data_IF_647530206727
#
_entry.id   IF_647530206727
#
_cell.length_a   1.000
_cell.length_b   1.000
_cell.length_c   1.000
_cell.angle_alpha   90.00
_cell.angle_beta   90.00
_cell.angle_gamma   90.00
#
_symmetry.space_group_name_H-M   'P 1'
#
loop_
_entity.id
_entity.type
_entity.pdbx_description
1 polymer ?
#
# COMPACT_ATOMS: atom_id res chain seq x y z
N UNK A 1 8.21 26.79 -38.95
CA UNK A 1 9.63 26.58 -37.88
C UNK A 1 9.37 25.89 -37.03
N UNK A 2 9.89 24.74 -36.63
CA UNK A 2 9.77 24.35 -35.23
C UNK A 2 10.26 25.64 -34.08
N UNK A 3 8.93 25.40 -33.15
CA UNK A 3 9.85 26.37 -31.83
C UNK A 3 10.79 26.39 -31.37
N UNK A 4 12.18 26.86 -31.06
CA UNK A 4 13.16 26.88 -30.53
C UNK A 4 12.66 27.39 -28.77
N UNK A 5 11.92 25.85 -28.29
CA UNK A 5 11.27 25.92 -26.61
C UNK A 5 12.58 26.02 -25.40
N UNK A 6 13.30 25.54 -25.89
CA UNK A 6 14.86 26.24 -25.21
C UNK A 6 15.10 27.65 -25.11
N UNK A 7 14.94 28.39 -26.24
CA UNK A 7 15.03 29.78 -25.95
C UNK A 7 13.90 30.86 -25.87
N UNK A 8 12.64 30.27 -24.87
CA UNK A 8 11.72 31.01 -24.46
C UNK A 8 12.16 31.49 -23.41
N UNK A 9 11.64 32.82 -22.97
CA UNK A 9 11.90 33.61 -21.30
C UNK A 9 11.59 32.66 -20.27
N UNK A 10 11.92 32.24 -19.00
CA UNK A 10 12.06 31.97 -18.14
C UNK A 10 10.20 30.72 -17.68
N UNK A 11 9.44 32.30 -17.72
CA UNK A 11 7.99 32.32 -17.71
C UNK A 11 7.18 32.18 -18.73
N UNK A 12 7.68 32.24 -19.84
CA UNK A 12 6.72 31.00 -21.35
C UNK A 12 7.21 29.84 -21.48
N UNK A 13 8.65 29.54 -21.09
CA UNK A 13 9.10 27.98 -21.05
C UNK A 13 8.48 27.45 -19.51
N UNK A 14 8.35 27.89 -18.58
CA UNK A 14 7.67 27.59 -17.57
C UNK A 14 6.08 27.09 -18.12
N UNK A 15 5.50 28.28 -18.71
CA UNK A 15 3.85 27.80 -19.36
C UNK A 15 3.79 26.98 -20.20
N UNK A 16 5.34 26.83 -21.04
CA UNK A 16 4.98 25.31 -22.46
C UNK A 16 5.01 24.28 -21.07
N UNK A 17 5.89 24.01 -20.08
CA UNK A 17 6.24 22.75 -19.63
C UNK A 17 4.93 22.65 -19.20
N UNK A 18 4.31 23.23 -18.11
CA UNK A 18 2.73 23.35 -17.29
C UNK A 18 1.72 23.52 -18.87
N UNK A 19 1.80 23.31 -20.06
CA UNK A 19 1.04 22.65 -21.06
C UNK A 19 0.88 21.40 -21.36
N UNK A 20 2.35 20.85 -21.09
CA UNK A 20 3.00 19.30 -21.68
C UNK A 20 2.28 18.71 -20.85
N UNK A 21 1.41 17.56 -21.10
CA UNK A 21 1.20 16.17 -20.32
C UNK A 21 2.20 15.27 -20.02
N UNK A 22 2.09 14.38 -19.03
CA UNK A 22 2.96 13.52 -18.89
C UNK A 22 4.01 12.62 -19.50
N UNK A 23 3.40 12.78 -20.44
CA UNK A 23 4.29 11.69 -21.44
C UNK A 23 5.27 13.11 -22.35
N UNK A 24 4.69 13.72 -22.62
CA UNK A 24 5.37 15.00 -22.91
C UNK A 24 6.81 15.25 -22.52
N UNK A 25 6.31 15.34 -20.96
CA UNK A 25 7.47 15.60 -19.56
C UNK A 25 8.42 14.52 -19.70
N UNK A 26 8.13 13.20 -19.62
CA UNK A 26 9.01 12.53 -19.84
C UNK A 26 10.41 11.98 -21.11
N UNK A 27 9.13 12.45 -21.91
CA UNK A 27 9.92 13.17 -23.32
C UNK A 27 10.82 13.15 -23.12
N UNK A 28 10.81 15.06 -23.24
CA UNK A 28 11.34 15.89 -23.18
C UNK A 28 12.55 16.09 -21.85
N UNK A 29 12.24 15.48 -20.66
CA UNK A 29 13.11 14.73 -20.05
C UNK A 29 14.56 14.08 -20.50
N UNK A 30 14.20 13.29 -20.89
CA UNK A 30 14.86 12.54 -21.86
C UNK A 30 16.10 13.03 -23.02
N UNK A 31 16.10 14.16 -23.79
CA UNK A 31 16.14 14.98 -24.52
C UNK A 31 18.20 15.14 -24.27
N UNK A 32 17.94 15.74 -23.01
CA UNK A 32 19.55 16.17 -22.66
C UNK A 32 19.46 16.42 -20.73
N UNK A 33 20.52 16.85 -20.15
CA UNK A 33 20.52 16.89 -18.79
C UNK A 33 19.87 18.34 -18.19
N UNK A 34 19.99 19.19 -19.59
CA UNK A 34 19.57 20.64 -19.04
C UNK A 34 17.72 20.64 -18.82
N UNK A 35 16.81 19.82 -20.34
CA UNK A 35 15.51 19.64 -19.99
C UNK A 35 15.47 18.70 -19.04
N UNK A 36 16.07 17.43 -18.56
CA UNK A 36 15.73 16.87 -17.82
C UNK A 36 15.74 17.69 -16.09
N UNK A 37 16.91 18.36 -16.17
CA UNK A 37 16.36 19.60 -14.95
C UNK A 37 15.42 20.46 -14.84
N UNK A 38 14.85 20.80 -15.92
CA UNK A 38 13.58 21.75 -16.23
C UNK A 38 12.46 20.79 -16.22
N UNK A 39 12.22 19.74 -16.26
CA UNK A 39 10.99 19.13 -15.95
C UNK A 39 11.13 19.23 -14.30
N UNK A 40 12.15 18.47 -13.83
CA UNK A 40 12.55 18.40 -12.82
C UNK A 40 11.61 19.93 -11.29
N UNK A 41 12.53 20.77 -12.10
CA UNK A 41 12.25 22.18 -11.80
C UNK A 41 10.68 23.14 -11.87
N UNK A 42 10.00 21.94 -12.81
CA UNK A 42 8.59 22.37 -13.20
C UNK A 42 7.59 21.72 -11.90
N UNK A 43 7.65 21.14 -11.39
CA UNK A 43 7.62 21.02 -9.89
C UNK A 43 6.04 19.96 -10.27
N UNK A 44 6.10 19.62 -11.11
CA UNK A 44 4.30 18.93 -11.56
C UNK A 44 3.98 17.83 -10.66
N UNK A 45 2.66 17.83 -10.28
CA UNK A 45 2.14 17.16 -9.19
C UNK A 45 1.83 16.19 -9.44
N UNK A 46 2.31 15.03 -9.10
CA UNK A 46 1.44 13.54 -9.49
C UNK A 46 1.17 12.51 -8.19
N UNK A 47 0.09 11.70 -8.51
CA UNK A 47 0.13 11.30 -7.43
C UNK A 47 1.11 9.92 -6.96
N UNK A 48 1.99 9.59 -6.28
CA UNK A 48 2.72 8.10 -6.01
C UNK A 48 3.14 7.69 -6.96
N UNK A 49 3.94 7.19 -7.10
CA UNK A 49 3.94 6.41 -9.00
C UNK A 49 4.14 5.15 -8.18
N UNK A 50 3.29 4.22 -8.82
CA UNK A 50 2.95 3.09 -8.87
C UNK A 50 4.07 1.77 -9.80
N UNK A 51 4.58 0.85 -9.05
CA UNK A 51 5.25 -0.05 -10.33
C UNK A 51 4.70 -1.26 -9.45
N UNK A 52 4.89 -2.04 -10.86
CA UNK A 52 3.91 -3.30 -10.87
C UNK A 52 5.39 -4.34 -11.13
N UNK A 53 5.93 -5.35 -11.09
CA UNK A 53 7.22 -6.18 -11.58
C UNK A 53 6.43 -7.59 -12.08
N UNK A 54 7.16 -7.81 -13.23
CA UNK A 54 6.64 -8.98 -13.99
C UNK A 54 7.96 -9.31 -14.00
N UNK A 55 8.16 -10.82 -14.45
CA UNK A 55 9.78 -11.37 -14.81
C UNK A 55 10.13 -10.76 -15.70
N UNK A 56 9.75 -10.40 -17.29
CA UNK A 56 10.47 -9.48 -18.12
C UNK A 56 10.59 -8.04 -18.13
N UNK A 57 9.85 -7.07 -17.38
CA UNK A 57 9.38 -6.16 -17.28
C UNK A 57 9.00 -5.34 -16.05
N UNK A 58 9.10 -4.74 -15.65
CA UNK A 58 8.61 -3.44 -14.74
C UNK A 58 7.35 -2.46 -15.32
N UNK A 59 5.95 -2.65 -15.01
CA UNK A 59 5.15 -1.43 -15.65
C UNK A 59 5.24 -0.25 -14.33
N UNK A 60 5.18 0.84 -14.98
CA UNK A 60 4.71 1.74 -13.80
C UNK A 60 3.02 2.66 -14.91
N UNK A 61 3.15 3.01 -13.72
CA UNK A 61 1.72 4.04 -13.74
C UNK A 61 1.98 5.22 -12.76
N UNK A 62 1.89 6.82 -13.68
CA UNK A 62 2.34 7.85 -13.03
C UNK A 62 1.07 8.44 -13.58
N UNK A 63 0.27 9.11 -12.65
CA UNK A 63 -0.65 9.71 -12.70
C UNK A 63 -0.96 11.10 -12.30
N UNK A 64 -1.51 12.40 -12.83
CA UNK A 64 -1.30 13.71 -12.47
C UNK A 64 -2.40 13.40 -11.07
N UNK A 65 -1.85 14.09 -10.04
CA UNK A 65 -3.25 15.08 -8.76
C UNK A 65 -4.07 15.83 -9.33
N UNK A 66 -4.81 15.66 -9.17
CA UNK A 66 -6.72 16.32 -9.98
C UNK A 66 -6.93 17.37 -9.17
N UNK A 67 -6.99 18.62 -10.08
CA UNK A 67 -7.78 19.21 -9.73
C UNK A 67 -9.01 19.51 -10.61
N UNK A 68 -9.93 18.15 -10.31
CA UNK A 68 -11.42 18.33 -10.41
C UNK A 68 -11.71 18.18 -12.39
N UNK A 69 -11.41 19.06 -13.20
CA UNK A 69 -12.09 18.92 -14.42
C UNK A 69 -11.36 18.40 -15.92
N UNK A 70 -10.00 18.11 -15.65
CA UNK A 70 -9.28 17.65 -16.78
C UNK A 70 -9.22 16.25 -16.82
N UNK A 71 -9.70 15.42 -18.26
CA UNK A 71 -9.33 13.76 -18.15
C UNK A 71 -7.99 13.41 -17.46
N UNK A 72 -8.00 12.95 -16.97
CA UNK A 72 -6.85 12.27 -16.01
C UNK A 72 -5.99 11.78 -17.23
N UNK A 73 -4.66 12.64 -16.65
CA UNK A 73 -3.39 12.79 -18.13
C UNK A 73 -2.73 11.46 -16.50
N UNK A 74 -2.85 10.23 -17.20
CA UNK A 74 -2.19 9.25 -16.90
C UNK A 74 -1.41 8.19 -18.01
N UNK A 75 -0.48 7.67 -17.51
CA UNK A 75 0.50 6.99 -18.49
C UNK A 75 1.02 5.96 -18.11
N UNK A 76 1.12 4.52 -18.58
CA UNK A 76 1.57 3.49 -18.75
C UNK A 76 3.06 3.00 -19.19
N UNK A 77 3.63 2.73 -18.39
CA UNK A 77 5.30 2.71 -19.03
C UNK A 77 5.57 0.99 -18.52
N UNK A 78 5.56 0.39 -19.89
CA UNK A 78 6.52 -0.65 -19.87
C UNK A 78 8.01 -0.80 -19.80
N UNK A 79 8.79 -0.98 -18.98
CA UNK A 79 10.77 -0.67 -18.39
C UNK A 79 11.10 -2.20 -18.87
N UNK A 80 11.47 -2.35 -19.71
CA UNK A 80 12.86 -3.45 -19.71
C UNK A 80 14.04 -3.02 -19.91
N UNK A 81 14.85 -3.51 -19.62
CA UNK A 81 16.44 -3.68 -19.41
C UNK A 81 17.36 -2.55 -20.40
N UNK A 82 16.83 -2.52 -21.85
CA UNK A 82 17.37 -1.45 -22.27
C UNK A 82 16.33 -0.48 -23.15
N UNK A 83 14.97 -0.27 -23.03
CA UNK A 83 14.06 0.45 -23.78
C UNK A 83 12.98 0.35 -22.45
N UNK A 84 11.51 1.17 -22.61
CA UNK A 84 10.43 0.86 -22.29
C UNK A 84 9.83 1.85 -23.26
N UNK A 85 8.34 0.96 -22.99
CA UNK A 85 7.02 1.38 -23.94
C UNK A 85 6.51 2.04 -23.12
N UNK A 86 5.42 2.73 -24.08
CA UNK A 86 4.04 3.67 -23.49
C UNK A 86 3.35 2.72 -24.19
N UNK A 87 1.87 2.18 -23.32
CA UNK A 87 0.51 1.90 -23.21
C UNK A 87 -0.60 3.15 -23.56
N UNK A 88 -1.26 3.34 -24.66
CA UNK A 88 -1.80 4.68 -24.49
C UNK A 88 -1.75 5.22 -26.02
N UNK A 89 -1.35 4.54 -27.40
CA UNK A 89 -1.76 4.89 -28.50
C UNK A 89 -1.96 3.74 -29.30
N UNK A 90 -2.52 3.86 -30.77
CA UNK A 90 -2.75 2.74 -31.86
C UNK A 90 -1.44 2.08 -31.89
N UNK A 91 -0.37 2.55 -31.69
CA UNK A 91 0.94 2.22 -32.09
C UNK A 91 1.87 1.95 -30.87
N UNK A 92 2.53 0.99 -30.87
CA UNK A 92 3.83 1.40 -29.74
C UNK A 92 5.15 1.57 -30.05
N UNK A 93 4.91 2.97 -29.06
CA UNK A 93 5.95 3.88 -29.26
C UNK A 93 6.84 2.86 -28.33
N UNK A 94 8.17 2.73 -29.12
CA UNK A 94 9.07 2.10 -28.21
C UNK A 94 10.63 3.39 -27.74
N UNK A 95 10.46 3.80 -26.73
CA UNK A 95 12.14 5.07 -26.19
C UNK A 95 13.51 4.10 -25.89
N UNK A 96 14.01 4.31 -26.62
CA UNK A 96 15.45 3.94 -26.29
C UNK A 96 16.22 4.46 -25.65
N UNK A 97 16.88 4.38 -24.62
CA UNK A 97 18.55 5.12 -23.75
C UNK A 97 19.42 3.87 -23.68
N UNK A 98 19.98 3.20 -24.68
CA UNK A 98 21.13 2.31 -24.66
C UNK A 98 21.66 2.35 -23.71
N UNK A 99 22.19 3.39 -22.76
CA UNK A 99 22.99 3.20 -21.58
C UNK A 99 22.15 3.53 -20.25
N UNK A 100 21.01 3.57 -20.21
CA UNK A 100 19.76 2.79 -19.06
C UNK A 100 19.60 1.60 -18.92
N UNK A 101 19.78 1.19 -17.50
CA UNK A 101 19.19 -0.11 -16.51
C UNK A 101 18.09 0.38 -16.25
N UNK A 102 16.92 -1.02 -15.77
CA UNK A 102 15.73 -0.85 -15.39
C UNK A 102 15.94 0.36 -13.86
N UNK A 103 17.39 0.66 -13.28
CA UNK A 103 17.74 1.36 -12.06
C UNK A 103 17.85 2.18 -12.63
N UNK A 104 17.96 2.86 -13.74
CA UNK A 104 18.30 4.19 -14.06
C UNK A 104 17.12 4.87 -14.63
N UNK A 105 16.26 3.88 -14.78
CA UNK A 105 15.02 4.31 -15.57
C UNK A 105 14.06 4.72 -14.17
N UNK A 106 14.36 3.81 -13.34
CA UNK A 106 13.54 3.95 -11.83
C UNK A 106 13.87 5.53 -11.18
N UNK A 107 15.60 5.64 -11.18
CA UNK A 107 15.83 7.11 -10.58
C UNK A 107 15.41 8.00 -11.92
N UNK A 108 15.60 7.79 -12.89
CA UNK A 108 15.07 9.35 -13.78
C UNK A 108 13.76 9.61 -13.17
N UNK A 109 12.45 8.22 -12.76
CA UNK A 109 11.01 8.63 -13.18
C UNK A 109 11.31 9.39 -11.49
N UNK A 110 12.02 9.01 -10.72
CA UNK A 110 11.79 9.61 -9.35
C UNK A 110 12.49 11.26 -8.90
N UNK A 111 13.48 11.22 -10.03
CA UNK A 111 13.99 12.28 -10.19
C UNK A 111 13.61 13.23 -10.94
N UNK A 112 12.59 13.04 -12.03
CA UNK A 112 11.98 14.27 -12.41
C UNK A 112 10.84 14.85 -11.74
N UNK A 113 9.98 13.70 -11.51
CA UNK A 113 8.51 14.33 -10.40
C UNK A 113 9.33 14.41 -9.00
N UNK A 114 10.12 14.58 -8.44
CA UNK A 114 10.67 14.61 -6.80
C UNK A 114 9.68 14.18 -5.99
N UNK A 115 9.37 12.49 -6.49
CA UNK A 115 9.13 11.58 -5.36
C UNK A 115 10.21 11.00 -5.27
N UNK A 116 10.26 10.79 -3.41
CA UNK A 116 11.16 10.17 -2.70
C UNK A 116 11.80 8.68 -2.99
N UNK A 117 10.42 8.09 -3.36
CA UNK A 117 10.28 6.72 -3.36
C UNK A 117 9.18 5.89 -4.17
N UNK A 118 9.31 4.73 -4.54
CA UNK A 118 8.01 4.49 -4.69
C UNK A 118 7.05 4.21 -4.17
N UNK A 119 5.50 4.76 -4.36
CA UNK A 119 4.79 4.82 -3.26
C UNK A 119 3.79 3.40 -3.54
N UNK A 120 3.56 2.81 -4.53
CA UNK A 120 3.26 1.33 -4.90
C UNK A 120 4.46 0.17 -5.42
N UNK A 121 4.59 -0.91 -4.41
CA UNK A 121 5.10 -1.93 -5.46
C UNK A 121 4.30 -2.82 -5.25
N UNK A 122 3.55 -3.47 -6.60
CA UNK A 122 2.86 -4.82 -6.55
C UNK A 122 3.63 -5.56 -7.19
N UNK A 123 3.94 -7.26 -6.45
CA UNK A 123 4.97 -7.86 -6.69
C UNK A 123 3.65 -8.81 -7.57
N UNK A 124 3.52 -9.26 -9.21
CA UNK A 124 2.25 -9.70 -9.62
C UNK A 124 2.53 -11.21 -10.54
N UNK A 125 3.63 -11.18 -11.10
CA UNK A 125 4.29 -12.57 -11.79
C UNK A 125 5.32 -12.85 -12.33
N UNK A 126 6.56 -13.29 -10.93
CA UNK A 126 7.73 -13.11 -11.27
C UNK A 126 8.39 -14.16 -10.96
N UNK A 127 9.84 -15.05 -10.56
CA UNK A 127 10.49 -15.94 -9.92
C UNK A 127 11.13 -15.92 -8.95
N UNK A 128 11.07 -16.66 -8.22
CA UNK A 128 11.95 -16.65 -7.01
C UNK A 128 13.29 -16.58 -7.08
N UNK A 129 14.15 -16.53 -7.83
CA UNK A 129 15.43 -15.76 -7.87
C UNK A 129 15.30 -14.33 -8.52
N UNK A 130 14.06 -13.93 -8.65
CA UNK A 130 14.21 -12.05 -9.02
C UNK A 130 13.78 -12.19 -8.00
N UNK A 131 13.20 -11.98 -6.60
CA UNK A 131 13.34 -11.37 -5.85
C UNK A 131 14.49 -10.76 -5.13
N UNK A 132 15.59 -11.32 -5.22
CA UNK A 132 16.40 -10.41 -4.86
C UNK A 132 16.91 -9.14 -5.62
N UNK A 133 16.88 -9.35 -7.51
CA UNK A 133 16.59 -8.33 -8.10
C UNK A 133 15.79 -7.03 -7.71
N UNK A 134 14.40 -8.06 -7.39
CA UNK A 134 13.54 -6.15 -6.88
C UNK A 134 14.17 -5.81 -6.14
N UNK A 135 14.44 -6.54 -4.59
CA UNK A 135 14.69 -6.13 -3.41
C UNK A 135 16.39 -4.77 -4.15
N UNK A 136 17.02 -4.90 -4.70
CA UNK A 136 17.92 -4.07 -5.30
C UNK A 136 17.44 -3.15 -6.66
N UNK A 137 16.87 -3.20 -6.79
CA UNK A 137 16.20 -2.09 -7.86
C UNK A 137 14.77 -1.41 -6.59
N UNK A 138 14.14 -2.03 -5.64
CA UNK A 138 13.38 -0.90 -4.82
C UNK A 138 13.94 -1.36 -3.17
N UNK A 139 14.92 -0.49 -3.09
CA UNK A 139 15.30 -0.62 -1.92
C UNK A 139 14.67 0.31 -0.68
N UNK A 140 13.93 0.67 -1.36
CA UNK A 140 12.36 1.29 -0.12
C UNK A 140 11.05 1.60 -1.17
N UNK A 141 10.14 1.13 -0.77
CA UNK A 141 8.57 2.05 -1.00
C UNK A 141 7.86 2.23 0.08
N UNK A 142 6.59 2.89 -0.32
CA UNK A 142 5.76 3.45 1.14
C UNK A 142 5.00 2.10 1.40
N UNK A 143 4.35 1.33 0.27
CA UNK A 143 2.95 0.43 0.22
C UNK A 143 4.16 -0.65 -0.87
N UNK A 144 4.42 -2.29 -0.08
CA UNK A 144 4.25 -3.46 -0.86
C UNK A 144 2.98 -4.19 -0.50
N UNK A 145 2.55 -4.57 -2.58
CA UNK A 145 1.70 -5.42 -1.96
C UNK A 145 1.98 -6.98 -2.83
N UNK A 146 1.62 -8.22 -2.72
CA UNK A 146 2.19 -9.46 -2.75
C UNK A 146 0.76 -10.06 -3.83
N UNK A 147 0.66 -10.40 -4.82
CA UNK A 147 -0.70 -11.21 -5.34
C UNK A 147 -0.86 -11.87 -4.85
N UNK A 148 -2.19 -12.25 -5.49
CA UNK A 148 -2.87 -13.53 -5.03
C UNK A 148 -2.82 -14.78 -5.99
N UNK A 149 -2.14 -14.16 -6.83
CA UNK A 149 -1.94 -15.40 -8.22
C UNK A 149 -0.87 -16.17 -7.68
N UNK A 150 0.08 -16.13 -6.72
CA UNK A 150 1.05 -17.02 -6.27
C UNK A 150 0.55 -17.73 -5.39
N UNK A 151 1.07 -18.81 -5.60
CA UNK A 151 1.08 -20.11 -4.28
C UNK A 151 1.38 -19.22 -3.18
N UNK A 152 0.75 -20.01 -2.13
CA UNK A 152 1.25 -19.74 -0.83
C UNK A 152 2.23 -19.75 -0.12
N UNK A 153 3.45 -20.85 -0.65
CA UNK A 153 4.77 -20.94 -0.52
C UNK A 153 5.48 -19.96 -1.15
N UNK A 154 5.10 -19.41 -2.38
CA UNK A 154 5.92 -18.74 -2.75
C UNK A 154 5.68 -16.95 -2.18
N UNK A 155 4.20 -16.60 -1.73
CA UNK A 155 3.83 -15.57 -0.89
C UNK A 155 4.59 -15.66 0.37
N UNK A 156 4.90 -16.38 0.72
CA UNK A 156 5.46 -16.60 1.68
C UNK A 156 6.99 -15.98 1.76
N UNK A 157 7.70 -16.46 0.88
CA UNK A 157 9.52 -16.34 0.34
C UNK A 157 9.43 -14.81 -0.01
N UNK A 158 8.64 -14.80 -0.78
CA UNK A 158 8.17 -13.40 -0.99
C UNK A 158 7.85 -12.16 -0.38
N UNK A 159 6.99 -12.22 0.84
CA UNK A 159 6.82 -11.94 2.24
C UNK A 159 8.54 -11.44 2.65
N UNK A 160 8.59 -12.62 3.13
CA UNK A 160 9.86 -12.56 3.88
C UNK A 160 11.12 -12.15 3.64
N UNK A 161 11.10 -12.51 2.35
CA UNK A 161 12.55 -11.58 1.70
C UNK A 161 12.19 -9.96 1.63
N UNK A 162 10.96 -9.37 1.33
CA UNK A 162 10.41 -8.07 0.70
C UNK A 162 10.19 -7.19 2.18
N UNK A 163 9.30 -7.86 2.96
CA UNK A 163 8.73 -6.98 3.68
C UNK A 163 9.86 -5.66 4.58
N UNK A 164 10.68 -5.84 4.27
CA UNK A 164 11.76 -4.79 4.67
C UNK A 164 11.50 -3.98 4.20
N UNK A 165 11.84 -3.66 2.75
CA UNK A 165 11.44 -2.61 1.92
C UNK A 165 10.40 -1.63 2.39
N UNK A 166 9.23 -2.38 2.71
CA UNK A 166 7.99 -1.47 2.79
C UNK A 166 7.39 -0.34 4.07
N UNK A 167 7.14 0.19 4.29
CA UNK A 167 6.31 0.42 5.65
C UNK A 167 4.93 0.18 5.90
N UNK A 168 4.59 -0.43 4.94
CA UNK A 168 2.80 -0.84 4.40
C UNK A 168 2.81 -2.09 3.47
N UNK A 169 2.43 -3.33 4.24
CA UNK A 169 2.42 -4.50 3.27
C UNK A 169 1.03 -5.14 3.39
N UNK A 170 0.95 -5.40 2.30
CA UNK A 170 -0.42 -6.60 1.38
C UNK A 170 -0.22 -7.28 0.67
N UNK A 171 -1.37 -8.70 1.56
CA UNK A 171 -1.01 -9.90 1.02
C UNK A 171 -2.01 -10.80 0.65
N UNK A 172 -2.26 -10.82 -0.04
CA UNK A 172 -3.73 -11.22 -1.20
C UNK A 172 -3.61 -13.09 -0.75
N UNK A 173 -2.80 -13.55 0.51
CA UNK A 173 -2.91 -14.84 0.84
C UNK A 173 -2.45 -14.91 2.18
N UNK A 174 -3.23 -15.97 2.91
CA UNK A 174 -2.45 -16.06 4.02
C UNK A 174 -1.23 -17.31 4.26
N UNK A 175 -0.43 -16.85 4.61
CA UNK A 175 0.83 -16.69 4.32
C UNK A 175 1.83 -17.67 5.95
N UNK A 176 0.90 -18.11 6.80
CA UNK A 176 0.91 -18.84 7.95
C UNK A 176 0.72 -19.91 8.44
N UNK A 177 1.04 -21.07 8.29
CA UNK A 177 1.23 -22.34 8.37
C UNK A 177 0.94 -22.85 9.52
N UNK A 178 1.40 -22.02 10.57
CA UNK A 178 1.14 -22.36 12.50
C UNK A 178 1.13 -21.43 13.26
N UNK A 179 1.12 -21.40 14.35
CA UNK A 179 1.12 -20.36 15.33
C UNK A 179 2.21 -19.58 15.44
N UNK A 180 3.35 -20.52 15.25
CA UNK A 180 4.65 -19.65 15.05
C UNK A 180 5.24 -18.77 14.45
N UNK A 181 4.02 -18.80 12.55
CA UNK A 181 4.54 -18.12 11.51
C UNK A 181 3.45 -16.80 12.05
N UNK A 182 2.13 -17.25 12.83
CA UNK A 182 1.37 -16.08 12.86
C UNK A 182 2.07 -15.18 14.09
N UNK A 183 2.52 -15.56 14.84
CA UNK A 183 3.39 -14.34 16.27
C UNK A 183 4.41 -14.01 15.49
N UNK A 184 5.27 -14.72 14.30
CA UNK A 184 6.34 -13.71 14.11
C UNK A 184 5.67 -12.74 12.74
N UNK A 185 4.71 -13.07 12.40
CA UNK A 185 4.36 -12.14 11.64
C UNK A 185 3.62 -10.48 12.22
N UNK A 186 3.04 -11.25 13.06
CA UNK A 186 2.40 -9.98 14.07
C UNK A 186 3.09 -8.86 14.98
N UNK A 187 4.29 -9.51 15.43
CA UNK A 187 5.28 -8.92 15.88
C UNK A 187 6.21 -7.91 14.81
N UNK A 188 5.96 -7.85 13.70
CA UNK A 188 6.54 -6.89 12.62
C UNK A 188 6.33 -5.51 13.22
N UNK A 189 7.48 -5.05 13.03
CA UNK A 189 7.23 -3.42 13.62
C UNK A 189 6.94 -2.22 12.42
N UNK A 190 5.82 -2.77 11.44
CA UNK A 190 5.17 -2.31 9.95
C UNK A 190 4.40 -1.24 11.35
N UNK A 191 4.09 -0.27 9.88
CA UNK A 191 3.16 0.55 10.18
C UNK A 191 1.59 0.29 9.56
N UNK A 192 1.68 -0.60 8.93
CA UNK A 192 0.40 -1.27 8.23
C UNK A 192 0.20 -2.82 7.91
N UNK A 193 -0.45 -3.59 8.03
CA UNK A 193 -0.34 -4.71 7.52
C UNK A 193 -2.22 -5.30 6.76
N UNK A 194 -2.08 -5.77 5.65
CA UNK A 194 -3.77 -5.95 4.97
C UNK A 194 -3.76 -7.43 4.39
N UNK A 195 -4.01 -7.99 4.90
CA UNK A 195 -3.98 -9.63 4.56
C UNK A 195 -5.37 -10.18 4.19
N UNK A 196 -5.53 -10.78 3.16
CA UNK A 196 -6.40 -11.13 2.68
C UNK A 196 -6.39 -12.79 2.02
N UNK A 197 -7.14 -13.34 2.16
CA UNK A 197 -7.29 -14.69 2.10
C UNK A 197 -8.57 -15.58 2.10
N UNK A 198 -9.46 -15.54 1.19
CA UNK A 198 -10.93 -15.85 1.09
C UNK A 198 -10.96 -17.26 1.31
N UNK A 199 -10.05 -18.00 1.22
CA UNK A 199 -9.87 -19.75 1.08
C UNK A 199 -9.49 -20.14 2.24
N UNK A 200 -8.20 -19.42 2.75
CA UNK A 200 -7.67 -20.12 4.08
C UNK A 200 -7.94 -19.28 5.37
N UNK A 201 -8.54 -18.83 6.28
CA UNK A 201 -8.65 -18.33 7.28
C UNK A 201 -7.45 -18.26 8.05
N UNK A 202 -7.22 -16.79 8.19
CA UNK A 202 -5.75 -16.36 9.64
C UNK A 202 -6.36 -17.14 11.17
N UNK A 203 -5.95 -18.11 11.32
CA UNK A 203 -6.46 -18.70 12.58
C UNK A 203 -5.38 -17.45 13.86
N UNK A 204 -6.18 -16.82 14.46
CA UNK A 204 -5.79 -15.87 15.24
C UNK A 204 -6.58 -16.19 17.12
N UNK A 205 -5.55 -16.05 17.96
CA UNK A 205 -6.36 -16.47 19.09
C UNK A 205 -5.78 -14.94 19.94
N UNK A 206 -6.17 -14.93 21.37
CA UNK A 206 -6.06 -13.76 22.46
C UNK A 206 -3.96 -13.82 22.06
N UNK A 207 -3.41 -14.60 22.32
CA UNK A 207 -1.96 -14.83 22.15
C UNK A 207 -0.88 -13.44 21.47
N UNK A 208 -1.83 -13.66 20.08
CA UNK A 208 -1.77 -13.13 18.69
C UNK A 208 -1.85 -11.90 18.50
N UNK A 209 -3.52 -11.33 18.87
CA UNK A 209 -3.68 -10.00 19.28
C UNK A 209 -2.91 -9.01 20.39
N UNK A 210 -2.42 -9.91 21.43
CA UNK A 210 -1.80 -8.93 22.71
C UNK A 210 0.06 -8.96 22.77
N UNK A 211 0.18 -9.52 21.32
CA UNK A 211 1.82 -9.27 20.75
C UNK A 211 1.93 -8.58 19.62
N UNK A 212 0.61 -8.18 19.10
CA UNK A 212 0.42 -7.09 17.99
C UNK A 212 1.31 -6.02 18.07
N UNK A 213 2.32 -6.00 17.09
CA UNK A 213 3.41 -4.76 17.24
C UNK A 213 3.34 -4.30 15.60
N UNK A 214 1.91 -3.97 15.30
CA UNK A 214 1.51 -2.98 14.13
C UNK A 214 0.99 -1.87 14.27
N UNK A 215 0.94 -0.85 13.44
CA UNK A 215 0.00 0.01 13.83
C UNK A 215 -1.42 0.28 13.57
N UNK A 216 -1.45 0.01 12.32
CA UNK A 216 -3.11 -0.29 11.46
C UNK A 216 -2.64 -2.20 10.84
N UNK A 217 -3.52 -3.05 11.48
CA UNK A 217 -3.45 -4.35 10.73
C UNK A 217 -5.18 -4.40 10.48
N UNK A 218 -5.52 -4.89 9.41
CA UNK A 218 -6.38 -5.32 8.53
C UNK A 218 -6.46 -6.75 7.85
N UNK A 219 -7.26 -7.49 8.54
CA UNK A 219 -7.72 -9.07 8.29
C UNK A 219 -8.84 -9.44 7.57
N UNK A 220 -8.74 -9.51 6.19
CA UNK A 220 -10.44 -10.49 5.72
C UNK A 220 -9.93 -11.76 5.63
N UNK A 221 -11.05 -12.41 6.54
CA UNK A 221 -11.18 -13.97 6.67
C UNK A 221 -10.13 -14.45 7.82
N UNK A 222 -10.71 -13.82 8.76
CA UNK A 222 -9.86 -13.91 10.27
C UNK A 222 -10.82 -14.97 11.15
N UNK A 223 -10.09 -16.24 11.54
CA UNK A 223 -11.04 -17.45 12.46
C UNK A 223 -10.45 -17.26 14.00
N UNK A 224 -11.32 -16.35 14.67
CA UNK A 224 -11.32 -15.97 16.41
C UNK A 224 -12.31 -15.90 17.04
N UNK A 225 -12.53 -16.13 17.94
CA UNK A 225 -13.77 -16.72 18.82
C UNK A 225 -14.08 -15.28 19.51
N UNK A 226 -15.15 -15.15 19.85
CA UNK A 226 -15.74 -13.72 20.22
C UNK A 226 -15.46 -13.83 21.67
N UNK A 227 -15.48 -15.01 22.51
CA UNK A 227 -14.86 -15.24 23.92
C UNK A 227 -13.79 -14.52 23.57
N UNK A 228 -12.82 -14.81 22.76
CA UNK A 228 -11.18 -14.26 22.60
C UNK A 228 -11.34 -12.68 22.06
N UNK A 229 -12.08 -11.85 21.63
CA UNK A 229 -12.41 -10.65 21.47
C UNK A 229 -13.16 -9.81 22.78
N UNK A 230 -13.72 -10.21 23.71
CA UNK A 230 -14.04 -10.10 24.30
C UNK A 230 -13.27 -9.76 25.46
N UNK A 231 -12.07 -11.24 25.58
CA UNK A 231 -11.33 -11.27 26.45
C UNK A 231 -10.07 -9.96 26.03
N UNK A 232 -9.75 -9.72 24.75
CA UNK A 232 -8.71 -8.94 24.59
C UNK A 232 -9.03 -7.56 24.82
N UNK A 233 -10.52 -6.82 24.73
CA UNK A 233 -11.12 -5.83 24.78
C UNK A 233 -11.03 -5.38 26.18
N UNK A 234 -10.95 -6.41 27.31
CA UNK A 234 -11.23 -6.28 28.32
C UNK A 234 -9.51 -6.11 29.22
N UNK A 235 -9.04 -6.83 28.22
CA UNK A 235 -7.53 -6.30 28.99
C UNK A 235 -6.63 -5.75 28.30
N UNK A 236 -7.56 -5.03 27.34
CA UNK A 236 -6.86 -3.78 26.79
C UNK A 236 -7.38 -2.69 27.65
N UNK A 237 -8.76 -2.71 27.70
CA UNK A 237 -9.37 -1.72 29.12
C UNK A 237 -9.07 -1.41 30.43
N UNK A 238 -8.45 -2.24 30.95
CA UNK A 238 -7.35 -2.73 32.18
C UNK A 238 -6.06 -1.72 31.74
N UNK A 239 -5.45 -1.72 30.55
CA UNK A 239 -4.20 -0.26 30.92
C UNK A 239 -2.88 -0.99 30.88
N UNK A 240 -3.04 -2.05 30.31
CA UNK A 240 -1.40 -2.85 30.25
C UNK A 240 -0.45 -1.62 29.41
N UNK A 241 0.66 -1.82 29.66
CA UNK A 241 1.91 -0.64 28.57
C UNK A 241 1.95 -1.36 27.49
N UNK A 242 1.68 -2.75 27.42
CA UNK A 242 2.09 -3.78 26.13
C UNK A 242 1.07 -3.32 24.55
N UNK A 243 -0.19 -3.15 24.88
CA UNK A 243 -1.07 -2.29 23.96
C UNK A 243 -1.15 -1.30 23.73
N UNK A 244 0.39 -0.17 23.43
CA UNK A 244 0.15 0.48 22.83
C UNK A 244 0.49 1.07 21.13
N UNK A 245 0.75 0.10 20.48
CA UNK A 245 0.93 0.05 19.17
C UNK A 245 -0.19 0.06 18.88
N UNK A 246 -0.95 -1.07 18.56
CA UNK A 246 -1.76 -0.90 17.69
C UNK A 246 -2.95 0.29 17.44
N UNK A 247 -3.11 1.06 16.72
CA UNK A 247 -4.51 2.53 16.71
C UNK A 247 -5.10 1.51 16.06
N UNK A 248 -5.04 0.90 15.29
CA UNK A 248 -6.36 0.07 13.94
C UNK A 248 -6.07 -1.27 14.57
N UNK A 249 -7.37 -2.33 14.64
CA UNK A 249 -7.54 -3.84 14.20
C UNK A 249 -8.75 -3.76 13.41
N UNK A 250 -8.97 -4.12 12.27
CA UNK A 250 -10.40 -4.60 11.88
C UNK A 250 -10.00 -6.05 11.27
N UNK A 251 -11.03 -6.68 11.88
CA UNK A 251 -11.18 -8.03 11.25
C UNK A 251 -12.05 -8.29 10.62
N UNK A 252 -12.71 -9.02 9.07
CA UNK A 252 -13.61 -9.83 8.64
C UNK A 252 -13.36 -10.91 8.82
N UNK A 253 -14.31 -11.79 9.79
CA UNK A 253 -14.49 -13.13 10.29
C UNK A 253 -15.12 -14.57 9.08
N UNK A 254 -14.65 -15.35 8.91
CA UNK A 254 -15.06 -16.12 7.99
C UNK A 254 -16.31 -16.42 7.51
N UNK A 255 -16.78 -16.59 6.64
CA UNK A 255 -18.43 -16.61 5.89
C UNK A 255 -19.49 -17.40 6.84
N UNK A 256 -20.32 -16.83 7.24
CA UNK A 256 -21.41 -17.48 8.16
C UNK A 256 -21.06 -17.32 9.56
N UNK A 257 -19.80 -16.61 9.91
CA UNK A 257 -19.94 -15.97 11.38
C UNK A 257 -20.71 -14.93 12.08
N UNK A 258 -21.81 -14.64 12.35
CA UNK A 258 -21.96 -13.45 12.92
C UNK A 258 -21.77 -13.33 14.32
N UNK A 259 -21.31 -11.85 14.60
CA UNK A 259 -21.08 -10.92 15.61
C UNK A 259 -22.02 -10.36 16.31
N UNK A 260 -22.37 -11.35 17.70
CA UNK A 260 -23.33 -10.40 18.24
C UNK A 260 -22.59 -9.71 19.40
N UNK A 261 -22.70 -8.47 19.23
CA UNK A 261 -22.05 -7.28 19.57
C UNK A 261 -22.50 -7.16 21.21
N UNK A 262 -23.48 -7.89 21.88
CA UNK A 262 -23.93 -8.17 23.16
C UNK A 262 -22.57 -9.04 23.97
N UNK A 263 -22.12 -10.03 22.88
CA UNK A 263 -21.74 -10.89 23.72
C UNK A 263 -20.33 -10.33 23.44
N UNK A 264 -19.31 -9.76 22.34
CA UNK A 264 -18.29 -8.91 22.38
C UNK A 264 -18.02 -7.98 23.74
N UNK A 265 -19.01 -7.40 23.56
CA UNK A 265 -18.90 -6.57 24.95
C UNK A 265 -19.21 -6.63 26.10
N UNK A 266 -19.62 -8.09 26.31
CA UNK A 266 -20.21 -8.56 27.68
C UNK A 266 -19.44 -8.08 28.57
N UNK A 267 -19.70 -7.43 29.95
CA UNK A 267 -19.17 -7.07 31.14
C UNK A 267 -18.33 -5.80 30.76
N UNK A 268 -18.36 -4.66 29.60
CA UNK A 268 -17.65 -4.00 29.32
C UNK A 268 -18.37 -2.75 29.30
N UNK A 269 -18.18 -1.51 29.71
CA UNK A 269 -19.02 0.09 29.67
C UNK A 269 -18.96 0.53 28.47
N UNK A 270 -20.15 0.82 27.99
CA UNK A 270 -19.61 0.94 26.50
C UNK A 270 -21.07 2.74 26.49
N UNK A 271 -20.70 3.13 25.34
CA UNK A 271 -21.79 4.47 25.00
C UNK A 271 -21.94 4.09 23.61
N UNK A 272 -23.34 4.40 23.11
CA UNK A 272 -23.21 4.02 21.53
C UNK A 272 -23.62 5.44 20.73
N UNK A 273 -22.66 5.34 20.04
CA UNK A 273 -22.82 6.41 19.09
C UNK A 273 -23.91 5.88 17.62
N UNK A 274 -24.50 6.63 17.85
CA UNK A 274 -25.69 6.45 16.86
C UNK A 274 -24.75 7.04 15.38
N UNK A 275 -24.80 6.35 14.14
CA UNK A 275 -24.49 7.17 13.22
C UNK A 275 -25.97 7.20 12.22
N UNK A 276 -26.19 8.39 11.96
CA UNK A 276 -27.13 8.64 11.33
C UNK A 276 -27.54 8.28 10.01
N UNK A 277 -26.17 7.22 9.20
CA UNK A 277 -26.71 7.57 7.97
C UNK A 277 -26.27 6.19 7.37
N UNK A 278 -26.31 4.74 8.42
CA UNK A 278 -25.69 3.50 8.56
C UNK A 278 -26.58 2.75 9.44
N UNK A 279 -26.80 1.48 9.36
CA UNK A 279 -27.51 0.59 10.21
C UNK A 279 -26.57 0.05 11.49
N UNK A 280 -25.63 0.58 11.34
CA UNK A 280 -24.42 0.28 12.23
C UNK A 280 -24.07 0.61 13.44
N UNK A 281 -23.65 0.21 14.21
CA UNK A 281 -23.20 0.29 15.81
C UNK A 281 -22.22 0.15 16.28
N UNK A 282 -21.80 1.75 16.50
CA UNK A 282 -20.41 2.55 16.86
C UNK A 282 -20.39 2.11 18.00
N UNK A 283 -19.41 1.59 18.90
CA UNK A 283 -19.34 1.97 20.62
C UNK A 283 -18.21 2.50 20.78
N UNK A 284 -18.52 3.56 21.86
CA UNK A 284 -17.27 4.38 22.50
C UNK A 284 -16.89 3.60 23.75
N UNK A 285 -15.69 3.29 23.63
CA UNK A 285 -15.37 2.75 25.65
C UNK A 285 -14.42 3.62 25.79
N UNK A 286 -14.50 3.90 27.34
CA UNK A 286 -13.16 4.41 27.98
C UNK A 286 -12.80 4.23 28.99
N UNK A 287 -11.53 3.80 28.48
CA UNK A 287 -10.18 3.55 29.85
C UNK A 287 -9.88 4.20 30.86
N UNK A 288 -9.19 3.92 31.44
CA UNK A 288 -9.58 4.16 33.56
C UNK A 288 -8.44 5.32 33.06
N UNK A 289 -7.30 5.09 31.87
CA UNK A 289 -6.42 6.09 31.99
C UNK A 289 -6.94 7.47 30.76
N UNK A 290 -8.20 7.46 30.66
CA UNK A 290 -8.41 8.36 29.54
C UNK A 290 -8.66 8.13 27.98
N UNK A 291 -7.97 7.58 27.86
CA UNK A 291 -8.00 6.77 26.14
C UNK A 291 -8.92 6.67 25.93
N UNK A 292 -9.49 6.39 24.45
CA UNK A 292 -10.94 6.75 24.22
C UNK A 292 -10.67 4.74 22.78
N UNK A 293 -12.21 4.55 22.96
CA UNK A 293 -11.45 3.15 22.10
C UNK A 293 -12.70 3.39 21.11
N UNK A 294 -12.79 3.52 20.01
CA UNK A 294 -14.41 3.05 18.66
C UNK A 294 -14.11 1.69 18.74
N UNK A 295 -14.96 1.02 18.48
CA UNK A 295 -15.41 -0.83 18.57
C UNK A 295 -16.73 -0.55 17.41
N UNK A 296 -16.27 -0.85 16.01
CA UNK A 296 -17.25 -1.16 15.41
C UNK A 296 -17.57 -2.93 15.39
N UNK A 297 -18.96 -2.94 15.11
CA UNK A 297 -19.34 -4.38 14.50
C UNK A 297 -20.27 -4.61 13.95
N UNK A 298 -20.49 -4.86 13.16
CA UNK A 298 -21.17 -5.53 12.08
C UNK A 298 -21.32 -7.04 11.77
N UNK A 299 -22.19 -7.45 11.38
CA UNK A 299 -22.55 -8.71 10.46
C UNK A 299 -21.04 -9.53 11.29
N UNK A 300 -20.06 -10.13 10.39
CA UNK A 300 -18.74 -11.17 10.53
C UNK A 300 -17.53 -9.61 10.87
N UNK A 301 -17.99 -8.56 10.72
CA UNK A 301 -16.73 -7.08 10.87
C UNK A 301 -16.80 -6.94 12.47
N UNK A 302 -15.33 -6.73 12.94
CA UNK A 302 -15.09 -6.40 13.75
C UNK A 302 -13.54 -5.31 13.50
N UNK A 303 -14.23 -4.09 14.36
CA UNK A 303 -13.16 -2.89 14.02
C UNK A 303 -12.77 -2.17 15.37
N UNK A 304 -11.38 -2.02 15.69
CA UNK A 304 -10.81 -1.38 17.33
C UNK A 304 -10.34 -0.35 16.54
N UNK A 305 -10.19 0.60 17.12
CA UNK A 305 -9.71 2.11 17.19
C UNK A 305 -9.30 2.86 17.81
N UNK A 306 -8.47 2.90 18.36
CA UNK A 306 -8.29 3.80 19.15
C UNK A 306 -7.92 5.55 19.03
N UNK A 307 -8.49 6.20 19.84
CA UNK A 307 -8.83 7.64 19.48
C UNK A 307 -7.96 8.43 20.73
#
# INVERSE_FOLDING_TARGET
>A
MPIRLLSLPGKDLQYALDCMDIRDLVAFSLCSERTKNLVKSSNRKIEPIAAYVYEDYIYFDLKTENDYDSTNDYISLYVFDSYFEFSGSLEIEEWRKEEFTQNDWIAHFLNIFNDPMIGYLGILNTSLSYLDTIKQLFPKCSRLAISDMFSRAFAKIAFWKLYSIAEKVEIYKNICDDKNDTSKLLTLSLKSLYLVDFVNPLKLNLDDLLILNITDVTIHFANISVKELNRFLKLWMQGNRTFYRPEVISLCLENGTQLNYEEVLKGIKYENVKNYYRDFTLFRLKRRDGKELNVFIADNEFTFRVV
#
